data_IF_726318745333
#
_entry.id   IF_726318745333
#
_cell.length_a   1.000
_cell.length_b   1.000
_cell.length_c   1.000
_cell.angle_alpha   90.00
_cell.angle_beta   90.00
_cell.angle_gamma   90.00
#
_symmetry.space_group_name_H-M   'P 1'
#
loop_
_entity.id
_entity.type
_entity.pdbx_description
1 polymer ?
#
# COMPACT_ATOMS: atom_id res chain seq x y z
N UNK A 1 14.17 8.01 34.58
CA UNK A 1 15.12 8.73 35.61
C UNK A 1 16.17 9.22 34.63
N UNK A 2 16.51 10.81 34.69
CA UNK A 2 16.30 11.34 35.68
C UNK A 2 16.37 13.17 34.74
N UNK A 3 14.97 13.65 34.68
CA UNK A 3 14.98 15.43 33.81
C UNK A 3 15.62 15.89 34.90
N UNK A 4 16.94 16.53 34.92
CA UNK A 4 17.56 17.47 35.51
C UNK A 4 16.70 18.74 35.15
N UNK A 5 16.08 18.79 36.38
CA UNK A 5 15.74 19.95 36.92
C UNK A 5 16.81 21.44 36.62
N UNK A 6 16.62 22.22 36.00
CA UNK A 6 17.11 23.46 35.74
C UNK A 6 16.52 24.55 37.03
N UNK A 7 17.15 24.13 37.99
CA UNK A 7 17.48 25.04 39.49
C UNK A 7 18.01 25.82 39.31
N UNK A 8 16.99 27.16 38.94
CA UNK A 8 17.49 28.66 38.81
C UNK A 8 18.05 29.54 40.21
N UNK A 9 19.33 29.73 39.08
CA UNK A 9 20.85 29.93 40.49
C UNK A 9 20.06 31.23 40.65
N UNK A 10 20.35 31.59 41.91
CA UNK A 10 19.84 33.10 42.51
C UNK A 10 20.46 34.16 41.63
N UNK A 11 19.87 34.96 40.92
CA UNK A 11 20.09 36.12 40.57
C UNK A 11 20.80 37.34 41.43
N UNK A 12 22.37 37.23 41.05
CA UNK A 12 23.00 38.31 42.02
C UNK A 12 22.72 39.87 41.29
N UNK A 13 21.85 40.89 41.69
CA UNK A 13 21.32 41.78 41.34
C UNK A 13 22.09 42.92 41.31
N UNK A 14 23.31 42.03 41.90
CA UNK A 14 24.59 43.44 41.90
C UNK A 14 26.09 42.99 40.65
N UNK A 15 25.58 42.19 40.12
CA UNK A 15 26.42 41.39 38.66
C UNK A 15 25.84 40.96 37.93
N UNK A 16 24.41 42.03 36.90
CA UNK A 16 23.35 41.75 36.28
C UNK A 16 23.82 41.32 34.60
N UNK A 17 25.24 41.59 34.37
CA UNK A 17 25.69 40.88 33.39
C UNK A 17 26.29 39.60 33.35
N UNK A 18 26.76 39.06 34.42
CA UNK A 18 27.58 37.83 34.12
C UNK A 18 26.24 36.86 34.65
N UNK A 19 24.60 37.34 35.47
CA UNK A 19 23.59 36.37 35.23
C UNK A 19 22.75 36.62 33.63
N UNK A 20 23.34 37.75 33.15
CA UNK A 20 22.72 37.65 31.32
C UNK A 20 24.15 37.12 30.37
N UNK A 21 25.03 37.08 31.31
CA UNK A 21 25.77 36.37 30.36
C UNK A 21 25.36 34.61 30.71
N UNK A 22 24.89 33.64 28.80
CA UNK A 22 24.37 32.51 28.69
C UNK A 22 22.90 32.54 29.01
N UNK A 23 22.73 33.52 28.27
CA UNK A 23 21.50 33.62 27.85
C UNK A 23 21.15 32.94 26.54
N UNK A 24 21.93 33.01 25.48
CA UNK A 24 22.15 32.99 24.58
C UNK A 24 21.99 30.91 24.31
N UNK A 25 22.72 30.63 25.48
CA UNK A 25 23.42 29.15 25.57
C UNK A 25 22.27 28.01 24.72
N UNK A 26 20.83 28.40 25.09
CA UNK A 26 19.88 27.71 24.77
C UNK A 26 19.27 27.71 23.80
N UNK A 27 19.36 29.08 23.34
CA UNK A 27 18.92 29.51 21.70
C UNK A 27 19.58 29.09 21.24
N UNK A 28 21.37 29.21 21.11
CA UNK A 28 22.07 28.39 20.32
C UNK A 28 21.84 26.92 20.37
N UNK A 29 21.42 26.56 21.27
CA UNK A 29 21.26 24.94 21.14
C UNK A 29 19.73 24.35 20.11
N UNK A 30 18.39 25.21 20.73
CA UNK A 30 17.64 25.19 19.65
C UNK A 30 17.78 25.33 18.36
N UNK A 31 18.82 26.31 18.10
CA UNK A 31 19.01 26.67 16.48
C UNK A 31 19.74 26.02 15.93
N UNK A 32 20.52 25.24 16.51
CA UNK A 32 21.57 23.88 15.97
C UNK A 32 20.76 22.48 15.93
N UNK A 33 19.67 22.54 16.52
CA UNK A 33 18.90 21.16 16.32
C UNK A 33 17.63 21.64 15.25
N UNK A 34 17.61 22.78 15.02
CA UNK A 34 16.62 23.23 13.89
C UNK A 34 17.10 23.22 12.79
N UNK A 35 18.68 23.40 12.45
CA UNK A 35 19.21 22.72 11.43
C UNK A 35 18.97 21.44 10.67
N UNK A 36 18.19 20.33 11.32
CA UNK A 36 17.66 18.68 10.91
C UNK A 36 16.04 19.37 10.87
N UNK A 37 15.84 20.56 10.23
CA UNK A 37 14.90 20.53 9.85
C UNK A 37 14.25 19.75 8.55
N UNK A 38 15.28 20.37 7.77
CA UNK A 38 15.32 19.61 6.23
C UNK A 38 14.84 18.67 5.92
N UNK A 39 15.47 17.53 6.85
CA UNK A 39 15.73 16.31 6.58
C UNK A 39 14.25 15.62 6.89
N UNK A 40 14.20 16.22 8.48
CA UNK A 40 12.78 15.92 9.04
C UNK A 40 11.65 16.19 8.07
N UNK A 41 11.74 17.09 7.39
CA UNK A 41 10.56 17.54 6.75
C UNK A 41 10.51 16.68 5.38
N UNK A 42 11.61 16.57 4.61
CA UNK A 42 11.50 15.74 3.16
C UNK A 42 11.46 14.49 3.99
N UNK A 43 11.26 13.55 5.41
CA UNK A 43 10.88 12.40 5.54
C UNK A 43 9.56 12.63 5.63
N UNK A 44 9.17 13.61 6.91
CA UNK A 44 7.45 13.44 6.43
C UNK A 44 6.44 13.83 4.79
N UNK A 45 7.57 13.93 3.92
CA UNK A 45 7.25 14.22 2.53
C UNK A 45 7.00 12.85 1.97
N UNK A 46 7.93 12.03 1.67
CA UNK A 46 8.17 11.21 1.39
C UNK A 46 7.22 10.08 2.12
N UNK A 47 6.76 9.86 3.40
CA UNK A 47 5.74 8.98 4.27
C UNK A 47 4.08 9.54 3.37
N UNK A 48 3.82 10.67 3.20
CA UNK A 48 2.33 11.21 2.90
C UNK A 48 2.65 10.64 1.20
N UNK A 49 3.61 10.94 0.28
CA UNK A 49 3.65 10.94 -1.41
C UNK A 49 3.48 8.54 -0.72
N UNK A 50 4.29 7.99 -0.50
CA UNK A 50 3.94 6.63 -0.06
C UNK A 50 3.10 6.07 0.21
N UNK A 51 2.11 6.73 1.19
CA UNK A 51 1.11 6.40 1.56
C UNK A 51 0.00 6.98 0.92
N UNK A 52 -0.09 7.91 -0.28
CA UNK A 52 -0.84 8.59 -1.30
C UNK A 52 -1.01 7.06 -2.78
N UNK A 53 0.34 6.68 -3.08
CA UNK A 53 0.74 6.01 -3.73
C UNK A 53 0.07 4.50 -3.48
N UNK A 54 0.27 4.15 -2.16
CA UNK A 54 -0.29 3.10 -1.81
C UNK A 54 -2.04 2.98 -1.90
N UNK A 55 -2.70 3.74 -1.53
CA UNK A 55 -4.39 4.09 -1.51
C UNK A 55 -4.59 4.28 -2.92
N UNK A 56 -4.20 4.72 -3.79
CA UNK A 56 -4.14 5.04 -5.32
C UNK A 56 -3.96 3.75 -6.04
N UNK A 57 -2.52 2.76 -5.49
CA UNK A 57 -2.86 1.23 -5.92
C UNK A 57 -3.55 0.34 -5.58
N UNK A 58 -4.34 0.65 -4.24
CA UNK A 58 -5.35 -0.60 -4.16
C UNK A 58 -6.68 -0.04 -4.70
N UNK A 59 -6.83 1.35 -4.65
CA UNK A 59 -7.86 1.66 -5.28
C UNK A 59 -8.06 1.44 -6.66
N UNK A 60 -6.95 1.85 -7.69
CA UNK A 60 -6.92 1.81 -9.32
C UNK A 60 -6.66 0.69 -9.88
N UNK A 61 -5.73 -0.34 -8.71
CA UNK A 61 -5.10 -1.61 -9.76
C UNK A 61 -5.38 -2.41 -9.40
N UNK A 62 -5.37 -2.93 -7.40
CA UNK A 62 -5.41 -3.75 -7.14
C UNK A 62 -7.07 -4.38 -7.16
N UNK A 63 -7.69 -3.42 -6.57
CA UNK A 63 -8.97 -4.12 -6.25
C UNK A 63 -9.85 -4.23 -7.98
N UNK A 64 -9.84 -3.38 -9.14
CA UNK A 64 -10.17 -3.77 -10.27
C UNK A 64 -9.47 -4.99 -11.17
N UNK A 65 -7.93 -5.08 -10.80
CA UNK A 65 -7.76 -6.24 -11.23
C UNK A 65 -8.25 -8.02 -10.79
N UNK A 66 -8.32 -7.44 -10.03
CA UNK A 66 -9.23 -8.65 -8.95
C UNK A 66 -10.31 -9.29 -9.57
N UNK A 67 -10.99 -7.78 -10.22
CA UNK A 67 -12.49 -7.69 -10.33
C UNK A 67 -12.31 -8.12 -11.73
N UNK A 68 -11.18 -8.10 -12.67
CA UNK A 68 -10.50 -8.39 -14.22
C UNK A 68 -10.81 -9.80 -14.17
N UNK A 69 -10.05 -10.60 -13.26
CA UNK A 69 -9.76 -11.81 -13.26
C UNK A 69 -10.92 -12.95 -12.40
N UNK A 70 -11.70 -12.28 -11.45
CA UNK A 70 -12.56 -13.24 -11.28
C UNK A 70 -13.87 -13.00 -12.54
N UNK A 71 -14.27 -11.92 -12.62
CA UNK A 71 -15.36 -11.75 -14.15
C UNK A 71 -14.96 -12.27 -15.54
N UNK A 72 -13.60 -11.79 -15.91
CA UNK A 72 -12.83 -12.11 -17.52
C UNK A 72 -12.22 -13.41 -17.18
N UNK A 73 -11.46 -13.40 -16.54
CA UNK A 73 -9.75 -14.34 -16.73
C UNK A 73 -10.25 -15.72 -16.50
N UNK A 74 -11.04 -15.59 -15.42
CA UNK A 74 -11.17 -17.12 -14.82
C UNK A 74 -12.54 -17.56 -15.41
N UNK A 75 -13.64 -17.00 -15.60
CA UNK A 75 -14.65 -17.41 -16.29
C UNK A 75 -14.23 -17.91 -17.65
N UNK A 76 -13.12 -17.39 -18.68
CA UNK A 76 -12.62 -17.51 -19.85
C UNK A 76 -12.12 -18.63 -19.52
N UNK A 77 -10.97 -19.00 -18.38
CA UNK A 77 -10.45 -20.57 -19.11
C UNK A 77 -10.74 -21.74 -18.07
N UNK A 78 -12.62 -21.44 -17.25
CA UNK A 78 -13.35 -22.46 -17.11
C UNK A 78 -14.34 -22.82 -18.00
N UNK A 79 -14.07 -21.95 -19.18
CA UNK A 79 -15.25 -22.17 -20.95
C UNK A 79 -14.32 -23.19 -21.27
N UNK A 80 -12.78 -22.85 -21.60
CA UNK A 80 -12.33 -23.14 -22.16
C UNK A 80 -11.55 -24.17 -21.74
N UNK A 81 -11.73 -25.06 -20.06
CA UNK A 81 -11.00 -26.14 -20.23
C UNK A 81 -11.97 -26.89 -20.27
N UNK A 82 -11.43 -28.66 -20.59
CA UNK A 82 -11.64 -30.06 -20.77
C UNK A 82 -12.19 -30.45 -19.89
N UNK A 83 -13.80 -31.03 -20.41
CA UNK A 83 -14.22 -32.14 -18.81
C UNK A 83 -13.31 -33.18 -18.24
N UNK A 84 -13.23 -32.72 -16.97
CA UNK A 84 -12.72 -34.15 -16.28
C UNK A 84 -11.64 -33.30 -15.34
N UNK A 85 -10.39 -33.83 -15.37
CA UNK A 85 -9.11 -33.61 -14.28
C UNK A 85 -9.01 -31.80 -14.45
N UNK A 86 -8.59 -32.06 -16.34
CA UNK A 86 -8.37 -30.23 -15.97
C UNK A 86 -8.98 -28.99 -15.44
N UNK A 87 -10.47 -29.51 -15.65
CA UNK A 87 -11.76 -28.67 -15.59
C UNK A 87 -11.92 -28.51 -13.71
N UNK A 88 -11.98 -29.94 -12.80
CA UNK A 88 -11.72 -29.69 -12.01
C UNK A 88 -10.48 -28.70 -11.01
N UNK A 89 -9.03 -29.40 -11.63
CA UNK A 89 -8.10 -28.61 -11.08
C UNK A 89 -8.36 -26.98 -11.35
N UNK A 90 -8.79 -26.54 -11.97
CA UNK A 90 -8.95 -25.22 -12.60
C UNK A 90 -9.98 -24.72 -11.56
N UNK A 91 -10.38 -25.14 -11.30
CA UNK A 91 -12.18 -25.27 -10.54
C UNK A 91 -11.43 -24.64 -9.06
N UNK A 92 -10.51 -25.42 -8.57
CA UNK A 92 -9.83 -25.60 -7.79
C UNK A 92 -8.96 -24.17 -7.21
N UNK A 93 -8.01 -24.31 -8.40
CA UNK A 93 -7.46 -22.80 -8.80
C UNK A 93 -8.32 -21.66 -8.18
N UNK A 94 -9.13 -21.56 -8.62
CA UNK A 94 -10.40 -20.14 -8.87
C UNK A 94 -10.52 -20.25 -7.97
N UNK A 95 -11.12 -20.84 -7.01
CA UNK A 95 -11.45 -21.16 -5.56
C UNK A 95 -10.55 -20.51 -5.08
N UNK A 96 -8.92 -21.30 -4.97
CA UNK A 96 -7.90 -20.64 -4.12
C UNK A 96 -7.77 -19.10 -4.36
N UNK A 97 -7.67 -18.51 -5.29
CA UNK A 97 -7.38 -17.45 -5.81
C UNK A 97 -8.24 -16.38 -5.36
N UNK A 98 -9.87 -16.73 -5.82
CA UNK A 98 -10.99 -15.66 -5.03
C UNK A 98 -10.90 -15.84 -3.39
N UNK A 99 -10.38 -16.85 -3.02
CA UNK A 99 -10.22 -16.74 -1.22
C UNK A 99 -8.83 -16.00 -1.39
N UNK A 100 -8.01 -15.91 -1.34
CA UNK A 100 -6.67 -14.88 -1.45
C UNK A 100 -7.01 -13.83 -1.74
N UNK A 101 -7.92 -13.27 -3.03
CA UNK A 101 -8.48 -11.82 -2.85
C UNK A 101 -9.11 -11.58 -1.55
N UNK A 102 -10.14 -12.20 -1.30
CA UNK A 102 -10.93 -12.06 0.09
C UNK A 102 -10.11 -11.79 1.02
N UNK A 103 -8.94 -12.33 1.02
CA UNK A 103 -7.57 -12.07 2.28
C UNK A 103 -7.05 -10.84 2.02
N UNK A 104 -6.40 -10.62 0.69
CA UNK A 104 -5.97 -9.20 0.84
C UNK A 104 -6.40 -8.08 0.83
N UNK A 105 -7.76 -8.37 0.29
CA UNK A 105 -9.09 -7.25 0.55
C UNK A 105 -9.68 -6.45 2.41
N UNK A 106 -9.54 -7.91 2.70
CA UNK A 106 -9.60 -8.07 4.00
C UNK A 106 -8.35 -7.39 5.19
N UNK A 107 -7.52 -7.37 4.85
CA UNK A 107 -6.16 -7.55 5.42
C UNK A 107 -5.79 -5.35 4.72
N UNK A 108 -6.10 -5.38 3.72
CA UNK A 108 -6.16 -3.84 3.50
C UNK A 108 -6.97 -3.28 4.23
N UNK A 109 -8.61 -3.13 4.37
CA UNK A 109 -9.71 -2.97 5.01
C UNK A 109 -9.04 -2.29 6.38
N UNK A 110 -8.29 -3.51 7.26
CA UNK A 110 -7.87 -3.32 8.44
C UNK A 110 -7.01 -1.47 8.62
N UNK A 111 -6.02 -1.97 7.54
CA UNK A 111 -4.62 -0.83 7.28
C UNK A 111 -5.14 0.37 6.97
N UNK A 112 -6.32 0.61 5.89
CA UNK A 112 -6.64 1.53 4.70
C UNK A 112 -7.19 3.24 5.65
N UNK A 113 -7.47 2.86 6.55
CA UNK A 113 -7.91 3.86 7.80
C UNK A 113 -6.16 4.66 8.00
N UNK A 114 -5.69 4.49 8.61
CA UNK A 114 -4.08 4.43 9.45
C UNK A 114 -3.37 4.90 8.06
N UNK A 115 -3.12 4.61 7.20
CA UNK A 115 -2.49 4.92 5.78
C UNK A 115 -3.39 5.81 5.05
N UNK A 116 -4.38 6.37 5.77
CA UNK A 116 -5.37 7.11 4.73
C UNK A 116 -5.55 8.48 5.70
N UNK A 117 -4.92 8.62 7.05
CA UNK A 117 -4.40 9.40 8.02
C UNK A 117 -2.94 10.09 7.82
N UNK A 118 -2.33 8.80 7.52
CA UNK A 118 -0.96 9.50 7.09
C UNK A 118 -0.79 10.20 5.81
N UNK A 119 -1.16 9.50 4.94
CA UNK A 119 -1.31 10.44 4.03
C UNK A 119 -1.83 12.20 3.53
N UNK A 120 -2.64 12.39 4.62
CA UNK A 120 -2.78 13.74 4.89
C UNK A 120 -1.51 14.16 6.40
N UNK A 121 -1.34 13.28 6.57
CA UNK A 121 0.48 13.84 7.56
C UNK A 121 -0.42 13.73 9.06
N UNK A 122 -1.22 13.24 8.92
CA UNK A 122 -1.86 12.72 10.42
C UNK A 122 -0.63 12.10 11.41
N UNK A 123 -0.45 12.32 12.36
CA UNK A 123 0.12 11.80 13.44
C UNK A 123 -0.43 10.44 14.10
N UNK A 124 -0.55 9.33 13.42
CA UNK A 124 -1.10 8.34 14.13
C UNK A 124 0.02 6.63 13.31
N UNK A 125 -0.20 6.44 14.24
CA UNK A 125 0.73 4.55 14.28
C UNK A 125 -0.16 3.92 12.75
N UNK A 126 0.60 3.33 11.88
CA UNK A 126 0.22 2.38 10.76
C UNK A 126 1.39 1.49 11.53
N UNK A 127 0.47 -0.01 11.60
CA UNK A 127 0.26 -1.03 12.05
C UNK A 127 1.43 -1.83 11.55
N UNK A 128 2.58 -1.77 12.19
CA UNK A 128 3.79 -2.66 10.92
C UNK A 128 4.03 -4.22 11.14
N UNK A 129 2.95 -4.84 12.24
CA UNK A 129 2.63 -6.53 11.96
C UNK A 129 1.41 -6.45 10.74
N UNK A 130 0.49 -5.64 10.18
CA UNK A 130 -0.66 -5.46 9.12
C UNK A 130 0.08 -5.14 8.07
N UNK A 131 0.97 -4.16 7.87
CA UNK A 131 1.67 -3.78 6.98
C UNK A 131 2.49 -5.44 6.39
N UNK A 132 3.19 -5.73 7.04
CA UNK A 132 3.98 -7.19 7.33
C UNK A 132 3.41 -8.45 6.56
N UNK A 133 1.95 -8.46 7.08
CA UNK A 133 0.92 -9.04 6.88
C UNK A 133 0.59 -8.90 5.58
N UNK A 134 -0.35 -7.66 4.74
CA UNK A 134 -0.67 -7.31 3.74
C UNK A 134 0.94 -7.45 2.82
N UNK A 135 1.94 -7.34 2.58
CA UNK A 135 2.76 -7.67 1.85
C UNK A 135 3.01 -9.28 1.74
N UNK A 136 2.97 -9.59 2.94
CA UNK A 136 3.46 -11.31 2.48
C UNK A 136 2.17 -12.49 1.43
N UNK A 137 0.84 -11.48 2.25
CA UNK A 137 -0.17 -12.31 1.60
C UNK A 137 -0.51 -12.04 -0.05
N UNK A 138 0.44 -10.50 -0.49
CA UNK A 138 -0.09 -10.62 -1.68
C UNK A 138 0.63 -10.71 -2.49
N UNK A 139 2.38 -11.05 -1.81
CA UNK A 139 3.30 -11.86 -2.52
C UNK A 139 3.21 -13.24 -2.55
N UNK A 140 2.13 -14.06 -1.68
CA UNK A 140 1.95 -15.34 -1.33
C UNK A 140 1.17 -15.36 -2.44
N UNK A 141 -0.33 -14.85 -2.55
CA UNK A 141 -0.98 -14.55 -4.03
C UNK A 141 -0.13 -14.83 -5.14
N UNK A 142 0.36 -13.31 -5.66
CA UNK A 142 0.76 -13.21 -7.11
C UNK A 142 1.49 -14.25 -7.41
N UNK A 143 2.69 -15.01 -6.54
CA UNK A 143 3.36 -16.06 -6.98
C UNK A 143 2.40 -17.11 -7.33
N UNK A 144 1.79 -17.31 -6.07
CA UNK A 144 0.79 -18.85 -6.69
C UNK A 144 -0.09 -17.96 -8.32
N UNK A 145 0.02 -17.36 -8.23
CA UNK A 145 -1.01 -16.87 -9.96
C UNK A 145 0.06 -17.32 -10.86
N UNK A 146 1.30 -16.48 -10.90
CA UNK A 146 2.21 -16.15 -11.69
C UNK A 146 3.01 -17.55 -12.19
N UNK A 147 3.10 -18.33 -11.07
CA UNK A 147 3.77 -19.94 -11.01
C UNK A 147 3.06 -20.64 -11.77
N UNK A 148 1.66 -21.22 -11.13
CA UNK A 148 0.80 -22.13 -11.22
C UNK A 148 -0.23 -21.74 -12.08
N UNK A 149 -1.12 -20.76 -11.91
CA UNK A 149 -2.69 -20.49 -12.51
C UNK A 149 -2.07 -20.40 -14.18
N UNK A 150 -1.52 -19.22 -14.02
CA UNK A 150 -1.32 -18.21 -15.34
C UNK A 150 -0.81 -18.91 -16.14
N UNK A 151 0.19 -19.79 -16.05
CA UNK A 151 0.81 -20.66 -17.18
C UNK A 151 0.05 -22.44 -17.50
N UNK A 152 -1.17 -22.59 -16.97
CA UNK A 152 -1.79 -23.34 -17.38
C UNK A 152 -3.36 -22.10 -18.13
N UNK A 153 -3.45 -21.58 -17.41
CA UNK A 153 -4.23 -20.65 -18.50
C UNK A 153 -4.16 -20.54 -19.79
N UNK A 154 -2.93 -19.96 -19.78
CA UNK A 154 -2.06 -19.63 -21.50
C UNK A 154 -2.52 -21.19 -22.25
N UNK A 155 -1.79 -22.59 -21.46
CA UNK A 155 -2.38 -23.29 -22.24
C UNK A 155 -3.81 -23.71 -22.79
N UNK A 156 -4.23 -23.71 -22.14
CA UNK A 156 -5.75 -23.69 -22.22
C UNK A 156 -6.64 -22.98 -23.30
N UNK A 157 -6.12 -21.77 -23.13
CA UNK A 157 -6.51 -20.37 -24.03
C UNK A 157 -6.09 -20.66 -25.23
N UNK A 158 -4.85 -21.30 -25.45
CA UNK A 158 -3.92 -21.26 -26.46
C UNK A 158 -4.37 -21.94 -27.53
N UNK A 159 -5.40 -23.15 -27.45
CA UNK A 159 -5.87 -24.24 -27.81
C UNK A 159 -7.19 -23.60 -28.67
N UNK A 160 -7.55 -22.54 -28.93
CA UNK A 160 -8.18 -21.43 -29.64
C UNK A 160 -8.24 -20.29 -29.59
N UNK A 161 -7.41 -19.45 -30.59
CA UNK A 161 -7.72 -18.49 -30.79
C UNK A 161 -8.35 -17.25 -31.03
N UNK A 162 -9.68 -17.71 -30.80
CA UNK A 162 -10.99 -16.87 -30.62
C UNK A 162 -11.00 -16.33 -28.92
N UNK A 163 -10.92 -18.00 -27.88
CA UNK A 163 -10.84 -17.21 -27.23
C UNK A 163 -9.96 -16.61 -26.61
N UNK A 164 -8.39 -16.49 -26.77
CA UNK A 164 -8.00 -15.77 -26.52
C UNK A 164 -7.80 -14.48 -26.98
N UNK A 165 -8.37 -13.98 -27.93
CA UNK A 165 -8.87 -13.06 -28.21
C UNK A 165 -10.32 -11.85 -27.77
N UNK A 166 -11.08 -13.19 -27.47
CA UNK A 166 -12.16 -12.66 -26.84
C UNK A 166 -12.29 -11.97 -25.26
N UNK A 167 -10.66 -12.67 -24.78
CA UNK A 167 -10.41 -12.16 -23.20
C UNK A 167 -9.69 -10.81 -23.62
N UNK A 168 -9.30 -10.73 -24.30
CA UNK A 168 -8.21 -9.94 -25.17
C UNK A 168 -9.29 -8.10 -25.27
N UNK A 169 -9.86 -8.69 -25.51
CA UNK A 169 -11.44 -7.71 -26.20
C UNK A 169 -12.09 -7.43 -24.98
N UNK A 170 -11.98 -8.31 -23.75
CA UNK A 170 -13.12 -7.83 -22.46
C UNK A 170 -11.99 -7.43 -21.37
N UNK A 171 -10.93 -7.56 -21.64
CA UNK A 171 -10.00 -7.00 -20.37
C UNK A 171 -9.50 -5.43 -21.39
N UNK A 172 -9.93 -5.49 -22.48
CA UNK A 172 -9.44 -3.71 -23.15
C UNK A 172 -10.79 -3.06 -22.59
N UNK A 173 -11.89 -3.44 -23.12
CA UNK A 173 -13.38 -2.48 -22.76
C UNK A 173 -13.31 -2.23 -21.22
N UNK A 174 -12.89 -3.15 -20.56
CA UNK A 174 -13.13 -2.75 -18.93
C UNK A 174 -12.26 -1.90 -18.81
N UNK A 175 -11.04 -1.57 -19.65
CA UNK A 175 -9.81 -0.84 -19.11
C UNK A 175 -9.98 0.74 -19.79
N UNK A 176 -11.40 0.73 -20.72
CA UNK A 176 -11.32 1.81 -21.98
C UNK A 176 -12.80 2.57 -21.04
N UNK A 177 -13.42 2.01 -19.40
CA UNK A 177 -14.42 2.72 -18.80
C UNK A 177 -13.88 4.55 -18.73
N UNK A 178 -14.36 5.31 -19.70
CA UNK A 178 -14.06 6.76 -19.81
C UNK A 178 -14.62 7.19 -18.70
N UNK A 179 -13.58 8.14 -17.77
CA UNK A 179 -13.88 9.21 -16.90
C UNK A 179 -15.23 9.93 -17.67
N UNK A 180 -16.28 9.88 -17.18
CA UNK A 180 -17.57 10.63 -17.64
C UNK A 180 -16.98 12.02 -17.33
N UNK A 181 -16.54 12.86 -18.63
CA UNK A 181 -16.71 14.37 -18.26
C UNK A 181 -17.80 15.07 -17.75
N UNK A 182 -17.13 16.19 -16.52
CA UNK A 182 -18.19 17.00 -16.84
C UNK A 182 -17.69 18.47 -17.12
N UNK A 183 -18.77 18.88 -18.07
CA UNK A 183 -18.06 20.21 -18.19
C UNK A 183 -18.39 21.19 -17.38
#
# INVERSE_FOLDING_TARGET
MASQDAAARPIDIDAPLPAFSQCHAGILETLKAAEDLPALLEAAHRARSVTRELLEMFDQVVIPHHADEENELFPAVLRSAEPGPERERIQGMVAHLVREHRQVEKTWKRIEPSVRTAARGGDIFVDKDLLRELVQVYMTHARYEEQEFLPLAERILARDSNHMAALGIALHLRHVRIPVGYI
#
